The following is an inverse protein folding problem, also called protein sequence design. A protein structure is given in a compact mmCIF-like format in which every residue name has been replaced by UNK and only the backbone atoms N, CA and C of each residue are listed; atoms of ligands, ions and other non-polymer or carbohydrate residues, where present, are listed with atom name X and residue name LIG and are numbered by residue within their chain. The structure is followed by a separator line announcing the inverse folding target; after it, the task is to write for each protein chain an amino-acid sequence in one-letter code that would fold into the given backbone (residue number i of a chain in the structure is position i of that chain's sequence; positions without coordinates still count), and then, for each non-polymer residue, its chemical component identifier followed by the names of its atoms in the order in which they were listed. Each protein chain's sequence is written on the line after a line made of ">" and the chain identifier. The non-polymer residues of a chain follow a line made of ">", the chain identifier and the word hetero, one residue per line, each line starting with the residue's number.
data_IF_177704988307
#
_entry.id   IF_177704988307
#
_cell.length_a   1.000
_cell.length_b   1.000
_cell.length_c   1.000
_cell.angle_alpha   90.00
_cell.angle_beta   90.00
_cell.angle_gamma   90.00
#
_symmetry.space_group_name_H-M   'P 1'
#
loop_
_entity.id
_entity.type
_entity.pdbx_description
1 polymer ?
#
# COMPACT_ATOMS: atom_id res chain seq x y z
N UNK A 1 -20.63 -3.80 -3.98
CA UNK A 1 -18.98 -3.50 -4.62
C UNK A 1 -18.56 -5.68 -4.85
N UNK A 2 -19.02 -6.45 -4.24
CA UNK A 2 -18.91 -7.79 -3.97
C UNK A 2 -19.62 -8.17 -5.94
N UNK A 3 -21.36 -7.74 -6.09
CA UNK A 3 -21.49 -7.88 -7.23
C UNK A 3 -21.02 -7.17 -8.81
N UNK A 4 -20.24 -5.74 -7.98
CA UNK A 4 -19.41 -5.18 -9.57
C UNK A 4 -18.55 -6.25 -9.83
N UNK A 5 -17.78 -6.53 -9.10
CA UNK A 5 -16.26 -7.53 -9.17
C UNK A 5 -17.39 -9.13 -10.27
N UNK A 6 -17.94 -9.36 -9.67
CA UNK A 6 -18.77 -10.44 -10.95
C UNK A 6 -19.08 -9.82 -11.76
N UNK A 7 -19.50 -8.65 -12.34
CA UNK A 7 -20.12 -8.02 -13.53
C UNK A 7 -18.41 -7.46 -14.44
N UNK A 8 -17.08 -7.30 -13.87
CA UNK A 8 -16.10 -6.75 -14.20
C UNK A 8 -14.89 -7.41 -13.46
N UNK A 9 -14.89 -8.84 -14.05
CA UNK A 9 -13.51 -9.66 -13.14
C UNK A 9 -12.37 -9.27 -13.09
N UNK A 10 -12.46 -8.35 -14.47
CA UNK A 10 -10.81 -8.03 -14.81
C UNK A 10 -10.42 -6.97 -14.75
N UNK A 11 -11.30 -5.92 -14.08
CA UNK A 11 -10.94 -4.45 -13.69
C UNK A 11 -10.27 -4.16 -12.54
N UNK A 12 -9.10 -4.18 -12.25
CA UNK A 12 -8.17 -3.16 -11.16
C UNK A 12 -9.11 -2.44 -10.20
N UNK A 13 -9.99 -1.44 -10.82
CA UNK A 13 -10.28 -0.40 -10.33
C UNK A 13 -11.53 -1.27 -9.21
N UNK A 14 -12.14 -1.75 -10.11
CA UNK A 14 -12.93 -2.34 -9.28
C UNK A 14 -13.05 -3.14 -8.04
N UNK A 15 -11.72 -4.30 -8.57
CA UNK A 15 -10.92 -4.88 -6.96
C UNK A 15 -10.14 -4.03 -5.95
N UNK A 16 -9.90 -2.88 -6.45
CA UNK A 16 -8.75 -2.20 -5.54
C UNK A 16 -10.31 -1.66 -4.49
N UNK A 17 -11.24 -1.09 -5.67
CA UNK A 17 -12.81 -0.75 -4.55
C UNK A 17 -13.20 -1.87 -3.72
N UNK A 18 -13.07 -2.67 -3.87
CA UNK A 18 -13.77 -4.08 -3.18
C UNK A 18 -12.55 -4.02 -1.95
N UNK A 19 -11.38 -4.14 -2.62
CA UNK A 19 -10.20 -4.30 -1.72
C UNK A 19 -10.05 -3.43 -0.01
N UNK A 20 -10.19 -2.25 -0.68
CA UNK A 20 -10.67 -0.87 -0.22
C UNK A 20 -11.60 -0.75 0.85
N UNK A 21 -12.89 -1.09 0.54
CA UNK A 21 -14.20 -1.34 0.97
C UNK A 21 -14.25 -2.30 2.34
N UNK A 22 -13.33 -3.56 2.17
CA UNK A 22 -13.14 -4.76 2.52
C UNK A 22 -12.26 -4.52 4.01
N UNK A 23 -10.87 -3.33 3.91
CA UNK A 23 -10.44 -2.98 5.00
C UNK A 23 -11.03 -1.95 5.72
N UNK A 24 -11.60 -1.13 4.79
CA UNK A 24 -12.55 0.04 6.25
C UNK A 24 -13.48 -0.51 6.62
N UNK A 25 -14.53 -1.62 6.69
CA UNK A 25 -15.03 -2.52 6.93
C UNK A 25 -14.44 -3.12 8.40
N UNK A 26 -13.24 -3.92 7.89
CA UNK A 26 -12.82 -4.58 8.85
C UNK A 26 -12.03 -3.16 10.11
N UNK A 27 -11.23 -2.06 9.81
CA UNK A 27 -11.21 -1.20 10.16
C UNK A 27 -11.96 -0.61 11.73
N UNK A 28 -13.17 -0.59 10.60
CA UNK A 28 -14.83 -0.17 11.84
C UNK A 28 -14.81 -1.02 12.89
N UNK A 29 -14.86 -2.68 11.94
CA UNK A 29 -15.04 -3.89 12.64
C UNK A 29 -14.09 -4.14 14.28
N UNK A 30 -12.75 -3.17 14.33
CA UNK A 30 -11.51 -3.53 15.23
C UNK A 30 -11.52 -5.61 14.68
N UNK A 31 -11.91 -5.93 13.80
CA UNK A 31 -11.49 -7.60 13.32
C UNK A 31 -10.09 -7.36 12.69
N UNK A 32 -8.92 -7.45 13.11
CA UNK A 32 -7.73 -8.08 12.44
C UNK A 32 -7.86 -9.28 10.93
N UNK A 33 -8.83 -10.12 11.42
CA UNK A 33 -9.13 -11.01 10.60
C UNK A 33 -9.81 -11.25 9.60
N UNK A 34 -10.73 -9.85 9.65
CA UNK A 34 -11.37 -9.96 8.30
C UNK A 34 -10.78 -8.99 7.52
N UNK A 35 -9.89 -8.98 7.41
CA UNK A 35 -9.21 -8.23 6.27
C UNK A 35 -8.90 -9.25 5.48
N UNK A 36 -9.57 -9.49 4.08
CA UNK A 36 -9.31 -10.14 2.81
C UNK A 36 -8.23 -10.04 2.05
N UNK A 37 -6.58 -10.73 2.63
CA UNK A 37 -5.94 -10.04 1.72
C UNK A 37 -5.52 -11.26 0.40
N UNK A 38 -6.82 -12.05 0.00
CA UNK A 38 -7.10 -11.71 -1.56
C UNK A 38 -7.55 -10.90 -2.19
N UNK A 39 -8.27 -9.95 -1.84
CA UNK A 39 -8.60 -9.13 -2.98
C UNK A 39 -7.31 -8.70 -3.50
N UNK A 40 -6.49 -8.05 -2.54
CA UNK A 40 -5.57 -7.55 -2.64
C UNK A 40 -4.28 -8.47 -3.48
N UNK A 41 -3.95 -9.45 -3.41
CA UNK A 41 -3.27 -10.75 -4.34
C UNK A 41 -3.95 -10.48 -6.05
N UNK A 42 -5.28 -10.70 -5.49
CA UNK A 42 -5.68 -10.91 -7.05
C UNK A 42 -5.87 -9.20 -7.95
N UNK A 43 -6.08 -8.17 -7.34
CA UNK A 43 -4.95 -6.64 -7.94
C UNK A 43 -3.78 -6.74 -8.70
N UNK A 44 -3.33 -7.07 -7.85
CA UNK A 44 -2.06 -7.50 -8.54
C UNK A 44 -1.23 -8.39 -9.54
N UNK A 45 -2.26 -9.46 -9.23
CA UNK A 45 -2.40 -10.25 -10.55
C UNK A 45 -2.79 -9.63 -11.56
N UNK A 46 -3.65 -8.73 -11.66
CA UNK A 46 -4.38 -8.31 -12.93
C UNK A 46 -3.70 -6.88 -13.26
N UNK A 47 -2.79 -6.70 -12.91
CA UNK A 47 -1.67 -5.55 -12.92
C UNK A 47 -0.56 -5.54 -12.33
N UNK A 48 0.55 -6.19 -12.81
CA UNK A 48 2.07 -6.33 -11.96
C UNK A 48 2.42 -4.70 -11.55
N UNK A 49 1.90 -3.42 -12.50
CA UNK A 49 2.47 -1.94 -11.88
C UNK A 49 1.66 -1.81 -10.10
N UNK A 50 0.98 -2.29 -10.43
CA UNK A 50 0.27 -2.23 -8.36
C UNK A 50 1.06 -2.98 -7.46
N UNK A 51 2.25 -3.91 -7.95
CA UNK A 51 2.53 -4.41 -6.77
C UNK A 51 3.10 -3.95 -5.31
N UNK A 52 3.25 -2.58 -5.66
CA UNK A 52 3.27 -2.20 -4.11
C UNK A 52 2.50 -2.18 -3.14
N UNK A 53 1.19 -2.10 -3.72
CA UNK A 53 0.13 -2.19 -2.62
C UNK A 53 -0.19 -3.75 -2.39
N UNK A 54 0.68 -4.87 -2.57
CA UNK A 54 0.63 -5.85 -1.86
C UNK A 54 1.20 -5.12 0.18
N UNK A 55 2.15 -4.69 0.20
CA UNK A 55 2.28 -4.05 0.85
C UNK A 55 1.66 -2.43 1.62
N UNK A 56 1.34 -1.91 0.98
CA UNK A 56 1.34 -0.76 1.25
C UNK A 56 -0.43 -0.99 2.22
N UNK A 57 -1.61 -1.74 1.33
CA UNK A 57 -2.68 -1.68 1.88
C UNK A 57 -2.71 -2.44 3.05
N UNK A 58 -1.96 -3.87 3.26
CA UNK A 58 -1.78 -4.19 4.70
C UNK A 58 -1.19 -3.38 5.83
N UNK A 59 -0.11 -2.61 4.95
CA UNK A 59 0.26 -1.21 6.31
C UNK A 59 -0.86 -0.53 6.97
N UNK A 60 -1.21 -0.21 6.02
CA UNK A 60 -2.47 0.71 6.30
C UNK A 60 -3.70 0.70 7.03
N UNK A 61 -3.80 -0.93 7.33
CA UNK A 61 -4.53 -1.88 8.40
C UNK A 61 -4.17 -2.14 9.41
N UNK A 62 -3.07 -2.61 9.84
CA UNK A 62 -2.08 -3.79 10.48
C UNK A 62 -1.19 -2.42 11.72
N UNK A 63 -1.13 -0.99 10.71
CA UNK A 63 -0.87 -0.03 12.00
C UNK A 63 -1.44 0.48 13.04
N UNK A 64 -2.64 0.00 13.01
CA UNK A 64 -4.07 0.08 13.84
C UNK A 64 -4.08 -0.92 14.85
N UNK A 65 -3.55 -2.10 14.31
CA UNK A 65 -3.57 -3.42 15.47
C UNK A 65 -2.16 -3.32 16.21
N UNK A 66 -2.01 -3.05 17.01
CA UNK A 66 -0.71 -3.76 17.80
C UNK A 66 0.14 -5.24 17.97
N UNK A 67 -0.97 -5.40 18.27
CA UNK A 67 -1.00 -7.45 18.28
C UNK A 67 -0.42 -7.91 16.83
N UNK A 68 -0.68 -7.39 15.86
CA UNK A 68 0.20 -7.87 14.36
C UNK A 68 1.65 -7.13 14.41
N UNK A 69 2.44 -6.58 14.94
CA UNK A 69 3.62 -6.02 14.64
C UNK A 69 4.44 -6.70 14.13
N UNK A 70 4.81 -8.07 14.12
CA UNK A 70 5.53 -8.94 13.46
C UNK A 70 5.00 -8.99 11.76
N UNK A 71 3.85 -8.72 11.43
CA UNK A 71 3.43 -8.44 10.19
C UNK A 71 3.17 -7.64 9.56
N UNK A 72 3.06 -6.41 10.58
CA UNK A 72 3.23 -4.98 10.43
C UNK A 72 4.75 -4.99 9.92
N UNK A 73 5.79 -5.66 10.13
CA UNK A 73 6.93 -4.81 10.25
C UNK A 73 7.75 -5.89 8.88
N UNK A 74 7.04 -6.71 8.44
CA UNK A 74 7.67 -7.61 7.47
C UNK A 74 7.25 -6.57 5.98
N UNK A 75 5.55 -6.23 6.49
CA UNK A 75 5.22 -5.39 5.06
C UNK A 75 6.24 -4.20 5.08
N UNK A 76 6.09 -3.28 6.38
CA UNK A 76 7.40 -2.33 5.79
C UNK A 76 8.59 -2.52 5.12
N UNK A 77 8.92 -3.50 5.75
CA UNK A 77 10.14 -3.91 5.35
C UNK A 77 10.41 -4.17 3.78
N UNK A 78 9.07 -5.08 3.57
CA UNK A 78 9.16 -5.22 2.21
C UNK A 78 9.08 -4.28 0.90
N UNK A 79 8.19 -3.16 1.66
CA UNK A 79 7.69 -1.69 0.75
C UNK A 79 9.37 -1.29 0.87
N UNK A 80 9.76 -1.01 1.66
CA UNK A 80 11.40 -0.01 1.89
C UNK A 80 12.22 -0.75 1.19
N UNK A 81 12.16 -2.38 1.08
CA UNK A 81 12.84 -2.67 0.05
C UNK A 81 12.94 -2.36 -1.90
N UNK A 82 11.44 -2.51 -1.78
CA UNK A 82 10.79 -2.53 -3.26
C UNK A 82 11.65 -0.74 -3.17
N UNK A 83 10.88 0.20 -2.54
CA UNK A 83 11.07 1.63 -2.84
C UNK A 83 12.65 1.47 -2.97
N UNK A 84 13.85 1.07 -2.66
CA UNK A 84 15.21 1.39 -2.66
C UNK A 84 15.06 0.55 -3.94
N UNK A 85 14.65 -0.16 -4.29
CA UNK A 85 14.93 -0.73 -5.90
C UNK A 85 14.43 0.12 -7.14
N UNK A 86 13.66 0.59 -6.88
CA UNK A 86 13.03 1.52 -7.65
C UNK A 86 13.86 3.19 -8.17
N UNK A 87 14.48 3.75 -6.62
CA UNK A 87 15.64 4.38 -6.38
C UNK A 87 16.76 4.36 -7.41
N UNK A 88 16.92 3.18 -7.64
CA UNK A 88 17.78 2.90 -8.73
C UNK A 88 17.44 3.29 -10.30
N UNK A 89 18.31 3.73 -11.17
CA UNK A 89 18.59 3.92 -12.12
C UNK A 89 18.32 3.12 -12.78
N UNK A 90 18.01 1.90 -13.00
CA UNK A 90 18.41 0.71 -13.86
C UNK A 90 17.27 -0.09 -14.55
N UNK A 91 15.81 -0.07 -14.27
CA UNK A 91 14.49 -0.99 -14.79
C UNK A 91 13.64 0.07 -15.73
N UNK A 92 14.65 -0.84 -16.66
CA UNK A 92 13.58 -0.21 -18.44
C UNK A 92 12.12 -0.90 -18.66
N UNK A 93 11.30 -0.69 -17.67
CA UNK A 93 9.85 -1.61 -17.69
C UNK A 93 8.42 -0.87 -17.20
N UNK A 94 9.57 0.27 -16.49
CA UNK A 94 8.22 0.86 -16.00
C UNK A 94 8.46 2.12 -16.17
N UNK A 95 7.24 3.32 -16.72
CA UNK A 95 7.62 4.94 -16.74
C UNK A 95 8.43 5.33 -15.34
N UNK A 96 10.15 5.59 -15.37
CA UNK A 96 10.69 5.63 -14.54
C UNK A 96 10.50 6.93 -13.63
N UNK A 97 9.73 7.48 -14.26
CA UNK A 97 9.02 8.86 -13.85
C UNK A 97 8.28 8.76 -12.40
N UNK A 98 6.99 7.83 -12.74
CA UNK A 98 5.63 7.86 -12.10
C UNK A 98 6.10 6.90 -10.94
N UNK A 99 6.52 5.72 -11.25
CA UNK A 99 6.98 4.78 -10.05
C UNK A 99 8.40 5.21 -9.05
N UNK A 100 9.29 6.20 -9.43
CA UNK A 100 10.18 6.56 -8.50
C UNK A 100 9.72 8.20 -8.14
N UNK A 101 8.41 9.03 -8.54
CA UNK A 101 7.82 9.93 -7.81
C UNK A 101 6.95 9.55 -6.56
N UNK A 102 6.42 8.45 -7.39
CA UNK A 102 4.96 7.66 -6.13
C UNK A 102 5.69 6.85 -5.26
N UNK A 103 7.37 6.52 -5.50
CA UNK A 103 7.58 5.64 -4.21
C UNK A 103 8.06 6.77 -3.30
N UNK A 104 8.42 8.01 -4.03
CA UNK A 104 9.28 9.12 -2.89
C UNK A 104 8.13 9.80 -2.21
N UNK A 105 6.95 9.87 -2.57
CA UNK A 105 6.07 10.42 -1.99
C UNK A 105 5.66 9.58 -0.80
N UNK A 106 5.26 8.29 -1.73
CA UNK A 106 4.94 6.73 -0.78
C UNK A 106 6.10 6.81 0.80
N UNK A 107 7.05 6.69 0.15
CA UNK A 107 8.62 7.15 1.01
C UNK A 107 8.67 8.27 2.43
N UNK A 108 8.48 8.86 1.82
CA UNK A 108 8.39 10.64 2.53
C UNK A 108 7.19 10.35 3.36
N UNK A 109 6.21 10.09 3.38
CA UNK A 109 4.63 9.90 4.05
C UNK A 109 4.75 8.65 5.10
N UNK A 110 5.85 7.53 4.60
CA UNK A 110 5.74 6.49 5.89
C UNK A 110 7.36 6.64 7.04
N UNK A 111 8.19 7.24 6.69
CA UNK A 111 9.37 7.28 7.19
C UNK A 111 9.84 8.28 7.59
N UNK A 112 9.75 9.22 6.92
CA UNK A 112 10.69 10.91 6.63
C UNK A 112 9.56 12.01 6.90
N UNK A 113 8.46 11.50 7.80
CA UNK A 113 7.65 12.82 8.58
C UNK A 113 8.55 14.08 9.36
N UNK A 114 9.90 14.01 9.28
CA UNK A 114 10.18 14.11 10.69
C UNK A 114 11.35 15.02 10.11
N UNK A 115 12.04 14.24 9.24
CA UNK A 115 13.49 14.45 8.95
C UNK A 115 14.57 13.08 9.61
N UNK A 116 14.13 12.30 10.50
CA UNK A 116 15.21 12.06 11.55
C UNK A 116 15.63 10.45 11.51
N UNK A 117 14.69 9.59 9.83
CA UNK A 117 15.02 8.47 9.84
C UNK A 117 16.25 8.18 9.33
N UNK A 118 16.90 7.70 10.84
CA UNK A 118 18.00 6.75 10.72
C UNK A 118 17.88 5.24 9.61
N UNK A 119 18.90 5.35 8.49
CA UNK A 119 18.87 4.16 8.02
C UNK A 119 18.92 2.87 8.20
N UNK A 120 19.76 2.74 9.45
CA UNK A 120 20.17 1.59 10.32
C UNK A 120 18.96 0.62 10.40
N UNK A 121 17.86 1.41 11.29
CA UNK A 121 16.77 0.86 11.92
C UNK A 121 15.40 1.15 11.36
N UNK A 122 14.20 0.59 11.65
CA UNK A 122 12.92 1.16 10.67
C UNK A 122 12.25 1.22 12.77
N UNK A 123 11.99 2.33 13.01
CA UNK A 123 11.44 2.52 14.03
C UNK A 123 9.78 2.25 13.79
N UNK A 124 9.13 1.06 14.60
CA UNK A 124 7.89 0.85 14.46
C UNK A 124 6.68 1.66 14.52
N UNK A 125 7.28 2.61 15.44
CA UNK A 125 6.25 3.17 16.84
C UNK A 125 5.83 4.94 15.74
N UNK A 126 7.14 5.41 15.37
CA UNK A 126 7.00 6.13 14.11
C UNK A 126 6.27 6.00 13.06
N UNK A 127 6.56 5.28 12.61
CA UNK A 127 5.99 4.50 11.33
C UNK A 127 4.48 4.19 11.50
N UNK A 128 3.79 3.71 12.74
CA UNK A 128 2.61 4.07 13.27
C UNK A 128 1.90 5.31 13.16
N UNK A 129 2.76 6.18 13.82
CA UNK A 129 2.40 7.57 13.82
C UNK A 129 1.87 8.15 12.68
N UNK A 130 3.32 8.29 11.84
CA UNK A 130 3.74 8.71 10.66
C UNK A 130 2.00 8.55 10.00
N UNK A 131 1.99 6.76 9.98
CA UNK A 131 0.37 6.35 8.81
C UNK A 131 -1.07 7.25 9.96
N UNK A 132 -0.88 7.30 11.09
CA UNK A 132 -1.94 8.11 12.15
C UNK A 132 -2.21 9.28 11.56
N UNK A 133 -1.20 9.77 10.96
CA UNK A 133 -1.11 11.93 10.63
C UNK A 133 -1.68 11.55 9.02
N UNK A 134 -0.84 10.74 8.28
CA UNK A 134 -0.96 10.63 6.63
C UNK A 134 -1.59 9.78 6.20
N UNK A 135 -2.85 9.10 7.02
CA UNK A 135 -3.71 7.92 6.71
C UNK A 135 -4.72 8.90 5.24
N UNK A 136 -5.06 9.88 5.24
CA UNK A 136 -5.44 10.26 4.22
C UNK A 136 -4.70 10.66 2.58
N UNK A 137 -3.56 10.81 3.17
CA UNK A 137 -2.44 11.01 2.41
C UNK A 137 -2.48 9.54 1.07
N UNK A 138 -1.61 8.66 2.49
CA UNK A 138 -1.16 7.68 1.75
C UNK A 138 -2.51 6.89 1.10
N UNK A 139 -3.61 7.11 1.19
CA UNK A 139 -4.91 6.70 0.78
C UNK A 139 -4.69 7.08 -0.82
N UNK A 140 -4.91 8.21 -0.81
CA UNK A 140 -4.53 9.28 -1.99
C UNK A 140 -3.61 8.57 -2.88
N UNK A 141 -2.29 8.64 -2.33
CA UNK A 141 -1.33 7.20 -3.12
C UNK A 141 -1.83 6.19 -3.81
N UNK A 142 -2.36 5.53 -3.05
CA UNK A 142 -3.19 4.03 -3.24
C UNK A 142 -4.15 4.33 -4.51
N UNK A 143 -4.63 5.64 -4.71
CA UNK A 143 -6.02 5.57 -5.37
C UNK A 143 -4.76 6.39 -6.99
N UNK A 144 -4.30 7.19 -6.68
CA UNK A 144 -2.93 7.34 -7.70
C UNK A 144 -2.22 6.61 -8.36
N UNK A 145 -2.03 4.99 -7.65
CA UNK A 145 -1.33 4.24 -8.80
C UNK A 145 -2.03 3.60 -9.29
N UNK A 146 -3.32 3.12 -8.72
CA UNK A 146 -4.70 2.35 -9.60
C UNK A 146 -5.17 3.36 -10.76
N UNK A 147 -5.15 4.36 -10.35
CA UNK A 147 -6.14 5.08 -11.41
C UNK A 147 -5.52 5.68 -12.90
N UNK A 148 -3.70 5.77 -12.53
CA UNK A 148 -3.15 5.83 -13.73
C UNK A 148 -2.69 4.66 -13.95
N UNK A 149 -3.03 3.27 -13.79
CA UNK A 149 -2.38 2.42 -14.73
C UNK A 149 -3.60 1.47 -15.25
N UNK A 150 -4.71 1.49 -14.28
CA UNK A 150 -6.37 1.32 -14.77
C UNK A 150 -6.84 2.15 -15.62
N UNK A 151 -6.47 2.83 -16.47
CA UNK A 151 -6.83 3.68 -17.34
C UNK A 151 -7.29 2.92 -18.63
N UNK A 152 -6.67 2.10 -19.36
CA UNK A 152 -7.13 0.94 -20.28
C UNK A 152 -7.99 -0.06 -20.20
#
# INVERSE_FOLDING_TARGET
>A
MRAAVKRFPGSPRVRYALARAEREEAMAAEDAAAMNMRQWKTLIRLDRRLFPLQWLGPILFLARFSAREPKLRENVEGLRNWLSTISRPEREHADPSFHAWWGNRVYLLLFDARGDASPEFIDMESVRENIRIGYRDLITREEEIVYRHARR
#
